data_IF_607707930388
#
_entry.id   IF_607707930388
#
_cell.length_a   1.000
_cell.length_b   1.000
_cell.length_c   1.000
_cell.angle_alpha   90.00
_cell.angle_beta   90.00
_cell.angle_gamma   90.00
#
_symmetry.space_group_name_H-M   'P 1'
#
loop_
_entity.id
_entity.type
_entity.pdbx_description
1 polymer ?
#
# COMPACT_ATOMS: atom_id res chain seq x y z
N UNK A 1 -3.71 31.26 -9.61
CA UNK A 1 -4.65 30.38 -8.18
C UNK A 1 -5.95 29.34 -8.66
N UNK A 2 -5.59 28.22 -8.65
CA UNK A 2 -6.71 27.33 -9.77
C UNK A 2 -8.33 27.23 -8.44
N UNK A 3 -9.08 26.99 -8.31
CA UNK A 3 -9.94 26.83 -7.17
C UNK A 3 -10.42 25.48 -7.07
N UNK A 4 -10.40 24.99 -6.38
CA UNK A 4 -11.00 23.56 -5.92
C UNK A 4 -11.86 23.41 -5.08
N UNK A 5 -13.41 23.09 -4.97
CA UNK A 5 -14.03 22.62 -4.09
C UNK A 5 -14.04 21.34 -3.42
N UNK A 6 -14.91 21.91 -2.05
CA UNK A 6 -14.36 20.83 -1.24
C UNK A 6 -15.71 19.46 -1.94
N UNK A 7 -16.53 20.01 -2.97
CA UNK A 7 -17.34 19.01 -3.24
C UNK A 7 -16.69 18.47 -4.14
N UNK A 8 -15.82 19.16 -5.30
CA UNK A 8 -14.99 18.25 -5.82
C UNK A 8 -14.13 16.86 -5.75
N UNK A 9 -13.61 17.62 -4.37
CA UNK A 9 -12.68 16.57 -3.71
C UNK A 9 -13.51 15.02 -3.29
N UNK A 10 -14.69 15.52 -2.58
CA UNK A 10 -15.83 14.61 -1.84
C UNK A 10 -16.15 13.73 -3.39
N UNK A 11 -16.45 14.59 -4.45
CA UNK A 11 -16.58 13.35 -5.22
C UNK A 11 -15.36 12.76 -5.98
N UNK A 12 -14.49 13.51 -5.79
CA UNK A 12 -13.57 12.18 -6.40
C UNK A 12 -12.81 11.08 -5.68
N UNK A 13 -12.72 11.51 -4.16
CA UNK A 13 -12.56 10.63 -2.96
C UNK A 13 -13.58 9.22 -3.12
N UNK A 14 -14.44 9.38 -3.55
CA UNK A 14 -15.59 9.09 -3.46
C UNK A 14 -15.42 8.10 -4.70
N UNK A 15 -15.51 8.53 -5.46
CA UNK A 15 -15.53 7.49 -6.65
C UNK A 15 -13.96 6.66 -6.77
N UNK A 16 -12.62 7.16 -6.03
CA UNK A 16 -11.50 6.41 -6.11
C UNK A 16 -11.95 5.09 -5.14
N UNK A 17 -11.98 5.42 -4.03
CA UNK A 17 -12.36 4.21 -3.03
C UNK A 17 -13.39 3.15 -3.58
N UNK A 18 -14.45 3.60 -4.79
CA UNK A 18 -15.26 2.39 -5.72
C UNK A 18 -13.99 1.85 -6.18
N UNK A 19 -13.54 2.56 -7.25
CA UNK A 19 -12.70 1.74 -8.09
C UNK A 19 -11.41 1.53 -8.03
N UNK A 20 -10.89 1.66 -6.63
CA UNK A 20 -9.57 0.91 -6.27
C UNK A 20 -10.02 -0.55 -5.65
N UNK A 21 -11.13 -0.41 -5.21
CA UNK A 21 -12.09 -1.67 -4.47
C UNK A 21 -12.16 -3.00 -5.72
N UNK A 22 -12.56 -2.48 -6.70
CA UNK A 22 -13.42 -3.27 -7.65
C UNK A 22 -12.27 -3.77 -8.97
N UNK A 23 -11.13 -2.99 -9.40
CA UNK A 23 -10.27 -2.90 -9.59
C UNK A 23 -8.74 -3.04 -9.87
N UNK A 24 -7.93 -3.93 -10.11
CA UNK A 24 -6.82 -4.33 -9.36
C UNK A 24 -5.66 -3.06 -10.47
N UNK A 25 -4.86 -2.60 -10.43
CA UNK A 25 -3.35 -1.99 -11.13
C UNK A 25 -3.29 -3.13 -11.95
N UNK A 26 -2.89 -2.53 -13.53
CA UNK A 26 -2.66 -3.81 -14.56
C UNK A 26 -1.12 -4.61 -14.17
N UNK A 27 -0.07 -3.14 -13.83
CA UNK A 27 0.81 -3.76 -13.55
C UNK A 27 1.06 -4.91 -12.18
N UNK A 28 -0.37 -4.89 -11.19
CA UNK A 28 -0.30 -6.04 -10.51
C UNK A 28 -0.71 -7.19 -11.39
N UNK A 29 -1.67 -6.74 -11.64
CA UNK A 29 -2.33 -7.87 -12.52
C UNK A 29 -1.21 -8.83 -13.72
N UNK A 30 -0.63 -7.92 -14.44
CA UNK A 30 0.31 -8.60 -14.74
C UNK A 30 1.57 -9.07 -14.40
N UNK A 31 1.61 -8.75 -12.76
CA UNK A 31 3.02 -9.60 -12.21
C UNK A 31 2.21 -10.65 -11.60
N UNK A 32 1.29 -11.11 -11.51
CA UNK A 32 0.20 -12.08 -10.83
C UNK A 32 0.41 -12.97 -12.21
N UNK A 33 0.18 -13.01 -13.36
CA UNK A 33 0.09 -13.57 -14.31
C UNK A 33 1.83 -14.22 -14.80
N UNK A 34 2.91 -13.18 -14.66
CA UNK A 34 4.30 -13.69 -15.16
C UNK A 34 4.77 -14.56 -13.58
N UNK A 35 3.81 -14.46 -12.32
CA UNK A 35 3.78 -15.27 -11.18
C UNK A 35 3.41 -17.16 -11.83
N UNK A 36 2.34 -16.89 -12.47
CA UNK A 36 1.76 -17.70 -12.32
C UNK A 36 2.52 -18.84 -13.26
N UNK A 37 2.74 -18.08 -14.54
CA UNK A 37 4.33 -18.56 -15.48
C UNK A 37 5.56 -18.91 -14.82
N UNK A 38 5.79 -18.67 -13.47
CA UNK A 38 7.11 -19.24 -12.92
C UNK A 38 6.63 -19.95 -11.59
N UNK A 39 5.55 -19.86 -11.17
CA UNK A 39 4.89 -20.87 -9.73
C UNK A 39 5.37 -22.52 -10.71
N UNK A 40 6.44 -23.25 -9.56
CA UNK A 40 6.47 -24.68 -9.72
C UNK A 40 5.39 -25.21 -9.04
N UNK A 41 4.29 -24.82 -7.77
CA UNK A 41 3.81 -25.50 -7.35
C UNK A 41 2.93 -25.50 -7.50
N UNK A 42 1.80 -27.15 -8.07
CA UNK A 42 0.53 -26.99 -8.16
C UNK A 42 -0.81 -26.21 -7.53
N UNK A 43 -0.16 -26.34 -6.09
CA UNK A 43 -1.47 -25.47 -5.43
C UNK A 43 -1.00 -23.70 -5.45
N UNK A 44 0.62 -23.85 -5.59
CA UNK A 44 1.07 -22.04 -6.02
C UNK A 44 0.03 -21.90 -7.46
N UNK A 45 0.12 -22.65 -8.21
CA UNK A 45 -0.61 -22.19 -9.43
C UNK A 45 -2.42 -22.14 -9.65
N UNK A 46 -2.42 -22.98 -8.97
CA UNK A 46 -4.46 -22.65 -8.58
C UNK A 46 -4.54 -21.47 -7.69
N UNK A 47 -3.77 -21.36 -6.49
CA UNK A 47 -4.07 -20.01 -5.99
C UNK A 47 -4.04 -18.70 -6.84
N UNK A 48 -3.00 -19.16 -7.32
CA UNK A 48 -2.64 -17.68 -8.62
C UNK A 48 -3.43 -17.44 -9.87
N UNK A 49 -4.63 -18.78 -10.25
CA UNK A 49 -5.08 -18.72 -11.10
C UNK A 49 -6.72 -18.03 -10.38
N UNK A 50 -6.63 -18.65 -9.25
CA UNK A 50 -8.03 -18.23 -8.32
C UNK A 50 -8.18 -16.53 -8.43
N UNK A 51 -6.83 -16.31 -7.72
CA UNK A 51 -6.67 -14.82 -7.40
C UNK A 51 -6.91 -14.03 -8.72
N UNK A 52 -6.32 -14.01 -10.22
CA UNK A 52 -6.57 -13.50 -11.02
C UNK A 52 -8.10 -14.11 -11.54
N UNK A 53 -8.70 -14.71 -11.77
CA UNK A 53 -10.23 -15.22 -11.79
C UNK A 53 -10.97 -14.00 -10.86
N UNK A 54 -10.57 -14.02 -9.82
CA UNK A 54 -11.03 -13.33 -9.08
C UNK A 54 -11.33 -11.43 -9.06
N UNK A 55 -10.27 -11.18 -9.53
CA UNK A 55 -9.93 -9.43 -10.36
C UNK A 55 -10.77 -9.60 -11.77
N UNK A 56 -10.45 -10.31 -12.08
CA UNK A 56 -11.48 -10.10 -13.50
C UNK A 56 -13.18 -10.12 -13.07
N UNK A 57 -13.61 -11.13 -12.13
CA UNK A 57 -15.01 -11.03 -11.47
C UNK A 57 -15.06 -9.49 -10.96
N UNK A 58 -14.76 -9.18 -10.02
CA UNK A 58 -14.37 -8.21 -9.38
C UNK A 58 -14.96 -6.82 -10.28
N UNK A 59 -13.79 -6.58 -10.91
CA UNK A 59 -13.90 -5.74 -12.00
C UNK A 59 -15.13 -5.68 -13.45
N UNK A 60 -15.96 -7.24 -13.73
CA UNK A 60 -16.99 -7.26 -13.99
C UNK A 60 -18.30 -6.99 -13.51
N UNK A 61 -18.41 -7.32 -12.48
CA UNK A 61 -19.48 -7.35 -11.94
C UNK A 61 -19.49 -5.93 -10.98
N UNK A 62 -18.45 -4.99 -11.24
CA UNK A 62 -18.43 -3.88 -10.01
C UNK A 62 -18.47 -4.29 -8.78
N UNK A 63 -17.82 -4.79 -7.48
CA UNK A 63 -18.06 -5.66 -6.52
C UNK A 63 -16.64 -5.86 -6.24
N UNK A 64 -16.45 -5.58 -4.75
CA UNK A 64 -15.03 -5.74 -3.72
C UNK A 64 -14.16 -7.15 -4.21
N UNK A 65 -13.04 -6.50 -4.66
CA UNK A 65 -12.39 -8.56 -4.84
C UNK A 65 -11.62 -8.83 -3.30
N UNK A 66 -11.98 -7.88 -2.38
CA UNK A 66 -11.56 -8.93 -1.05
C UNK A 66 -12.47 -8.35 0.14
N UNK A 67 -12.99 -9.23 0.60
CA UNK A 67 -14.13 -9.00 2.24
C UNK A 67 -12.96 -7.83 2.73
N UNK A 68 -11.96 -7.62 3.28
CA UNK A 68 -11.28 -6.61 3.62
C UNK A 68 -10.69 -5.56 2.57
N UNK A 69 -11.81 -4.50 2.85
CA UNK A 69 -11.61 -3.31 1.85
C UNK A 69 -10.68 -2.05 2.77
N UNK A 70 -10.12 -2.26 3.66
CA UNK A 70 -9.29 -1.83 4.30
C UNK A 70 -9.68 -0.47 4.97
N UNK A 71 -8.45 0.00 5.71
CA UNK A 71 -8.86 1.42 6.37
C UNK A 71 -8.47 2.47 4.81
N UNK A 72 -9.10 3.44 4.73
CA UNK A 72 -8.57 4.14 3.64
C UNK A 72 -7.51 5.22 4.03
N UNK A 73 -6.65 5.04 3.56
CA UNK A 73 -4.82 6.09 3.69
C UNK A 73 -5.05 6.86 2.26
N UNK A 74 -4.90 8.05 2.50
CA UNK A 74 -5.07 9.16 1.62
C UNK A 74 -4.08 9.86 1.33
N UNK A 75 -3.50 9.89 0.15
CA UNK A 75 -1.86 10.83 -0.29
C UNK A 75 -2.62 12.09 -1.02
N UNK A 76 -2.44 13.02 -0.64
CA UNK A 76 -2.66 14.51 -0.99
C UNK A 76 -1.75 15.59 -1.34
N UNK A 77 -1.61 15.37 -2.51
CA UNK A 77 -0.33 16.70 -2.63
C UNK A 77 -1.17 17.72 -3.19
N UNK A 78 -0.59 18.72 -2.55
CA UNK A 78 -1.54 20.30 -3.43
C UNK A 78 -0.36 20.94 -3.52
N UNK A 79 -0.54 21.49 -5.06
CA UNK A 79 -0.21 22.73 -5.48
C UNK A 79 0.26 24.02 -4.10
N UNK A 80 0.61 25.23 -4.09
CA UNK A 80 1.18 25.92 -3.57
C UNK A 80 -0.02 26.95 -3.81
N UNK A 81 -0.14 27.26 -5.16
CA UNK A 81 -1.00 27.60 -5.66
C UNK A 81 -2.76 27.48 -6.05
N UNK A 82 -3.05 26.36 -5.36
CA UNK A 82 -4.69 25.84 -5.15
C UNK A 82 -5.14 26.71 -3.93
N UNK A 83 -6.62 27.01 -4.45
CA UNK A 83 -7.59 27.68 -3.15
C UNK A 83 -8.44 26.78 -2.69
N UNK A 84 -8.23 26.00 -2.22
CA UNK A 84 -9.97 25.38 -1.42
C UNK A 84 -10.70 25.70 -0.90
N UNK A 85 -12.03 26.13 -1.62
CA UNK A 85 -13.24 26.51 -1.49
C UNK A 85 -14.31 25.70 -0.84
N UNK A 86 -14.98 26.14 0.32
CA UNK A 86 -16.92 25.51 0.37
C UNK A 86 -16.22 25.17 1.91
N UNK A 87 -15.19 24.43 2.19
CA UNK A 87 -15.24 24.13 3.65
C UNK A 87 -13.80 23.18 4.16
N UNK A 88 -13.79 22.74 4.76
CA UNK A 88 -12.56 22.14 5.37
C UNK A 88 -12.54 20.96 4.14
N UNK A 89 -10.68 20.59 4.02
CA UNK A 89 -10.17 19.68 3.13
C UNK A 89 -10.05 18.51 3.83
N UNK A 90 -10.00 18.12 5.01
CA UNK A 90 -10.13 17.04 5.80
C UNK A 90 -11.20 16.20 5.89
N UNK A 91 -12.63 17.03 6.00
CA UNK A 91 -13.94 16.54 5.99
C UNK A 91 -14.67 16.95 5.08
N UNK A 92 -14.13 17.02 3.49
CA UNK A 92 -14.32 16.68 2.34
C UNK A 92 -13.91 15.08 2.15
N UNK A 93 -12.29 14.97 2.19
CA UNK A 93 -11.84 13.82 2.46
C UNK A 93 -12.74 12.76 2.82
N UNK A 94 -13.08 12.70 4.22
CA UNK A 94 -13.62 11.93 5.18
C UNK A 94 -15.09 11.61 4.75
N UNK A 95 -15.87 12.80 4.25
CA UNK A 95 -17.26 12.88 3.71
C UNK A 95 -17.32 11.42 2.64
N UNK A 96 -15.99 11.87 1.13
CA UNK A 96 -15.33 11.03 -0.12
C UNK A 96 -15.66 9.86 0.54
N UNK A 97 -15.04 9.36 1.76
CA UNK A 97 -14.69 7.95 2.40
C UNK A 97 -16.32 7.29 2.34
N UNK A 98 -16.29 7.90 3.30
CA UNK A 98 -17.81 7.91 3.98
C UNK A 98 -18.58 7.26 2.73
N UNK A 99 -19.11 8.08 1.84
CA UNK A 99 -20.21 7.74 0.91
C UNK A 99 -19.44 6.60 -0.22
N UNK A 100 -17.99 6.57 -0.65
CA UNK A 100 -17.88 5.73 -1.49
C UNK A 100 -17.72 4.31 -0.68
N UNK A 101 -17.75 4.09 0.32
CA UNK A 101 -17.92 2.85 1.57
C UNK A 101 -19.25 2.43 1.57
N UNK A 102 -20.06 3.44 1.97
CA UNK A 102 -21.45 2.97 1.11
C UNK A 102 -21.99 2.67 0.06
N UNK A 103 -21.56 3.78 -0.92
CA UNK A 103 -22.20 3.38 -2.28
C UNK A 103 -21.80 1.80 -3.13
N UNK A 104 -20.13 1.84 -2.45
CA UNK A 104 -19.53 0.50 -3.37
C UNK A 104 -19.70 -0.65 -2.08
N UNK A 105 -21.16 -0.29 -1.45
CA UNK A 105 -21.09 -1.52 0.05
C UNK A 105 -19.81 -2.01 0.44
N UNK A 106 -18.93 -1.61 0.57
CA UNK A 106 -17.81 -2.04 1.19
C UNK A 106 -17.77 -2.28 2.42
N UNK A 107 -16.83 -2.73 2.84
CA UNK A 107 -16.63 -3.48 4.70
C UNK A 107 -16.56 -1.99 5.01
N UNK A 108 -17.17 -1.67 6.07
CA UNK A 108 -16.72 -0.93 7.01
C UNK A 108 -15.91 -1.62 8.35
N UNK A 109 -14.26 -0.77 8.81
CA UNK A 109 -13.36 -2.07 9.28
C UNK A 109 -13.20 -0.84 10.23
N UNK A 110 -13.35 0.54 10.86
CA UNK A 110 -12.42 1.64 11.39
C UNK A 110 -13.63 1.44 12.81
N UNK A 111 -12.82 1.27 13.74
CA UNK A 111 -13.15 1.54 15.02
C UNK A 111 -12.63 3.02 16.04
N UNK A 112 -13.64 3.53 17.05
CA UNK A 112 -13.86 4.56 17.25
C UNK A 112 -12.33 4.85 18.33
N UNK A 113 -12.41 4.09 19.00
CA UNK A 113 -11.52 3.55 20.21
C UNK A 113 -10.82 2.41 20.01
N UNK A 114 -9.47 2.63 19.87
CA UNK A 114 -8.46 1.39 19.46
C UNK A 114 -8.50 0.17 20.76
N UNK A 115 -8.52 0.50 22.02
CA UNK A 115 -7.89 -0.17 22.79
C UNK A 115 -8.82 -0.78 23.77
N UNK A 116 -10.23 0.12 24.09
CA UNK A 116 -10.99 -0.61 25.50
C UNK A 116 -12.12 -1.28 24.33
N UNK A 117 -13.17 0.35 23.90
CA UNK A 117 -14.58 -0.33 23.50
C UNK A 117 -14.69 -1.03 22.27
N UNK A 118 -13.58 -0.45 21.37
CA UNK A 118 -13.35 -0.69 19.96
C UNK A 118 -14.86 -1.03 19.14
N UNK A 119 -15.91 0.29 19.29
CA UNK A 119 -17.67 0.27 18.76
C UNK A 119 -16.53 0.93 17.27
N UNK A 120 -17.72 -0.03 16.04
CA UNK A 120 -17.48 0.46 14.82
C UNK A 120 -17.76 2.06 14.79
N UNK A 121 -17.32 2.39 13.76
CA UNK A 121 -17.36 4.00 13.66
C UNK A 121 -18.82 4.12 11.95
N UNK A 122 -19.40 2.91 11.58
CA UNK A 122 -20.33 2.07 11.06
C UNK A 122 -20.31 2.90 9.57
N UNK A 123 -19.19 3.90 9.22
CA UNK A 123 -19.18 4.40 7.81
C UNK A 123 -17.36 4.28 7.33
N UNK A 124 -16.49 3.77 8.35
CA UNK A 124 -15.29 3.62 7.69
C UNK A 124 -14.09 4.98 7.82
N UNK A 125 -14.81 5.95 8.12
CA UNK A 125 -13.97 6.71 8.62
C UNK A 125 -13.80 6.91 9.84
N UNK A 126 -12.09 7.98 10.40
CA UNK A 126 -11.60 8.51 9.45
C UNK A 126 -10.78 7.87 9.07
N UNK A 127 -10.31 8.80 7.63
CA UNK A 127 -9.58 8.62 6.87
C UNK A 127 -7.60 8.71 7.27
N UNK A 128 -7.12 7.87 7.07
CA UNK A 128 -5.73 8.30 7.46
C UNK A 128 -5.29 9.28 6.43
N UNK A 129 -5.15 10.46 6.67
CA UNK A 129 -4.45 11.44 5.89
C UNK A 129 -3.20 11.57 5.86
N UNK A 130 -2.53 12.21 4.81
CA UNK A 130 -1.10 12.36 4.56
C UNK A 130 -0.62 13.36 3.43
N UNK A 131 -0.74 14.85 4.02
CA UNK A 131 -0.40 15.82 3.49
C UNK A 131 0.99 16.37 2.84
N UNK A 132 1.70 16.33 1.37
CA UNK A 132 2.55 17.14 1.34
C UNK A 132 1.89 19.05 -0.01
N UNK A 133 2.75 19.56 0.23
CA UNK A 133 2.96 20.65 -0.53
C UNK A 133 3.90 21.04 -1.45
N UNK A 134 3.79 21.16 -2.73
CA UNK A 134 4.47 21.19 -3.44
C UNK A 134 4.56 22.73 -4.40
N UNK A 135 5.61 23.06 -5.63
CA UNK A 135 4.86 23.99 -6.67
C UNK A 135 3.79 23.57 -7.14
N UNK A 136 3.09 24.88 -8.07
CA UNK A 136 1.65 24.23 -8.73
C UNK A 136 0.57 24.79 -8.09
N UNK A 137 0.21 24.32 -9.38
CA UNK A 137 -1.53 24.60 -9.23
C UNK A 137 -2.53 23.46 -9.08
N UNK A 138 -1.79 22.00 -8.83
CA UNK A 138 -2.51 21.23 -9.30
C UNK A 138 -2.61 20.09 -7.52
N UNK A 139 -4.30 19.20 -7.51
CA UNK A 139 -4.70 18.79 -6.66
C UNK A 139 -4.21 17.20 -6.81
N UNK A 140 -3.63 16.72 -6.79
CA UNK A 140 -3.53 15.41 -6.33
C UNK A 140 -4.02 14.70 -5.02
N UNK A 141 -4.90 13.56 -5.35
CA UNK A 141 -5.96 12.58 -4.25
C UNK A 141 -5.46 11.55 -4.90
N UNK A 142 -4.74 10.47 -4.31
CA UNK A 142 -4.14 9.19 -4.37
C UNK A 142 -4.77 8.36 -3.00
N UNK A 143 -6.23 6.88 -3.04
CA UNK A 143 -6.58 6.28 -2.63
C UNK A 143 -5.90 5.19 -2.16
N UNK A 144 -5.68 4.63 -1.17
CA UNK A 144 -4.89 3.08 -1.03
C UNK A 144 -5.29 2.48 0.19
N UNK A 145 -6.81 2.16 -0.08
CA UNK A 145 -7.53 1.02 1.21
C UNK A 145 -6.01 -0.27 1.56
N UNK A 146 -5.65 0.11 2.59
CA UNK A 146 -4.89 -0.52 3.69
C UNK A 146 -5.19 -2.21 4.35
N UNK A 147 -5.38 -2.98 3.68
CA UNK A 147 -5.86 -4.22 4.47
C UNK A 147 -5.28 -4.61 5.93
N UNK A 148 -6.21 -4.81 6.78
CA UNK A 148 -5.34 -5.12 8.51
C UNK A 148 -4.35 -6.05 8.41
N UNK A 149 -4.73 -7.83 7.63
CA UNK A 149 -3.73 -9.06 7.02
C UNK A 149 -2.20 -8.03 7.12
N UNK A 150 -2.52 -7.54 6.19
CA UNK A 150 -0.74 -7.01 5.42
C UNK A 150 -0.37 -6.03 6.47
N UNK A 151 -0.95 -4.72 6.92
CA UNK A 151 -0.30 -4.03 8.05
C UNK A 151 0.03 -4.29 8.96
N UNK A 152 -0.28 -5.71 9.72
CA UNK A 152 -0.63 -6.24 11.22
C UNK A 152 1.38 -6.77 10.82
N UNK A 153 1.37 -7.12 9.15
CA UNK A 153 2.57 -7.44 9.66
C UNK A 153 4.22 -6.33 9.14
N UNK A 154 3.62 -5.36 9.57
CA UNK A 154 4.66 -4.04 9.07
C UNK A 154 5.93 -4.48 10.09
N UNK A 155 6.77 -3.94 10.51
CA UNK A 155 7.89 -3.50 11.53
C UNK A 155 8.34 -2.06 11.41
N UNK A 156 9.09 -1.70 12.33
CA UNK A 156 9.75 -0.70 11.91
C UNK A 156 10.94 -1.06 13.43
N UNK A 157 12.73 -0.73 12.80
CA UNK A 157 13.65 -0.57 13.70
C UNK A 157 14.44 0.61 13.44
N UNK A 158 15.32 0.43 14.90
CA UNK A 158 16.06 1.61 14.66
C UNK A 158 17.50 1.25 14.96
N UNK A 159 17.75 1.03 13.82
CA UNK A 159 18.91 0.58 14.15
C UNK A 159 20.09 1.21 14.31
N UNK A 160 21.92 0.58 14.41
CA UNK A 160 22.67 1.42 14.68
C UNK A 160 23.21 1.58 13.07
N UNK A 161 24.18 2.63 13.20
CA UNK A 161 25.12 2.88 11.74
C UNK A 161 26.03 1.37 11.68
N UNK A 162 26.17 1.53 12.70
CA UNK A 162 27.31 0.04 12.58
C UNK A 162 26.84 -1.13 11.91
N UNK A 163 25.54 -1.40 12.25
CA UNK A 163 24.55 -2.53 11.79
C UNK A 163 24.68 -2.88 10.08
N UNK A 164 24.81 -1.15 9.40
CA UNK A 164 24.64 -1.46 8.46
C UNK A 164 23.60 -1.96 7.44
N UNK A 165 24.47 -2.23 5.90
CA UNK A 165 23.66 -2.59 5.23
C UNK A 165 22.73 -4.59 5.03
N UNK A 166 24.47 -5.01 6.13
CA UNK A 166 23.65 -6.53 6.37
C UNK A 166 22.75 -6.49 7.79
N UNK A 167 22.74 -5.85 8.70
CA UNK A 167 21.65 -5.55 9.61
C UNK A 167 20.12 -5.43 9.21
N UNK A 168 20.60 -3.74 7.87
CA UNK A 168 19.07 -3.57 7.50
C UNK A 168 18.41 -5.12 6.24
N UNK A 169 19.48 -5.64 5.75
CA UNK A 169 18.69 -6.62 5.17
C UNK A 169 18.28 -7.71 5.78
N UNK A 170 18.88 -8.27 7.06
CA UNK A 170 18.72 -9.58 7.90
C UNK A 170 17.18 -8.95 8.74
N UNK A 171 17.22 -7.69 9.11
CA UNK A 171 15.81 -7.37 9.54
C UNK A 171 14.51 -7.08 8.58
N UNK A 172 15.04 -6.82 7.28
CA UNK A 172 13.85 -6.99 6.01
C UNK A 172 13.36 -8.42 6.31
N UNK A 173 13.96 -9.20 5.70
CA UNK A 173 14.02 -10.75 5.52
C UNK A 173 13.65 -11.59 6.58
N UNK A 174 13.84 -11.07 8.10
CA UNK A 174 13.10 -11.75 9.19
C UNK A 174 11.93 -10.66 9.12
N UNK A 175 11.21 -9.42 8.90
CA UNK A 175 9.81 -9.14 9.26
C UNK A 175 9.36 -10.13 8.11
N UNK A 176 9.48 -10.61 7.03
CA UNK A 176 8.82 -11.13 5.90
C UNK A 176 9.05 -12.35 6.11
N UNK A 177 9.92 -13.16 6.68
CA UNK A 177 10.06 -14.27 7.28
C UNK A 177 8.73 -14.91 8.46
N UNK A 178 8.93 -14.00 9.60
CA UNK A 178 7.72 -13.54 10.29
C UNK A 178 6.37 -13.55 10.02
N UNK A 179 6.29 -12.54 9.09
CA UNK A 179 4.49 -12.21 8.39
C UNK A 179 4.39 -13.98 7.70
N UNK A 180 4.71 -14.67 6.89
CA UNK A 180 4.56 -15.72 6.17
C UNK A 180 3.50 -15.95 5.49
N UNK A 181 2.21 -16.87 5.83
CA UNK A 181 1.41 -16.65 4.89
C UNK A 181 -0.20 -15.86 5.58
N UNK A 182 0.28 -14.89 6.29
CA UNK A 182 -0.64 -13.92 7.41
C UNK A 182 -0.75 -12.63 6.02
N UNK A 183 0.09 -12.29 5.56
CA UNK A 183 -0.26 -11.16 4.76
C UNK A 183 -1.07 -11.37 3.43
N UNK A 184 -1.41 -12.53 2.83
CA UNK A 184 -2.05 -13.09 1.71
C UNK A 184 -1.08 -13.41 0.41
N UNK A 185 0.10 -13.72 0.61
CA UNK A 185 1.01 -13.79 -0.75
C UNK A 185 0.23 -14.00 -1.83
N UNK A 186 0.94 -13.89 -2.86
CA UNK A 186 2.21 -13.14 -3.47
C UNK A 186 2.44 -11.48 -2.96
N UNK A 187 2.92 -11.07 -1.87
CA UNK A 187 3.37 -9.73 -1.25
C UNK A 187 3.74 -8.55 -2.42
N UNK A 188 3.44 -7.78 -2.05
CA UNK A 188 4.32 -6.26 -2.14
C UNK A 188 5.13 -6.01 -0.94
N UNK A 189 6.42 -5.79 -0.87
CA UNK A 189 6.85 -4.90 0.12
C UNK A 189 7.48 -3.69 -0.13
N UNK A 190 7.33 -2.75 0.65
CA UNK A 190 7.75 -1.40 0.55
C UNK A 190 8.48 -1.49 1.69
N UNK A 191 9.90 -0.37 1.89
CA UNK A 191 10.73 -0.30 2.56
C UNK A 191 11.17 1.17 2.58
N UNK A 192 11.27 1.28 3.92
CA UNK A 192 11.84 3.03 4.68
C UNK A 192 12.77 2.74 5.11
N UNK A 193 14.24 3.83 4.08
CA UNK A 193 15.37 3.81 5.07
C UNK A 193 15.81 4.79 5.20
N UNK A 194 15.77 5.54 6.63
CA UNK A 194 16.50 6.98 6.68
C UNK A 194 15.50 7.94 7.28
N UNK A 195 15.44 9.17 7.67
CA UNK A 195 14.62 10.30 8.09
C UNK A 195 14.92 9.55 9.78
N UNK A 196 14.04 9.95 10.42
CA UNK A 196 13.15 10.05 11.49
C UNK A 196 12.67 8.65 11.87
N UNK A 197 12.05 8.04 12.89
CA UNK A 197 11.33 6.75 13.20
C UNK A 197 9.90 6.91 12.82
N UNK A 198 9.20 8.01 12.67
CA UNK A 198 7.89 7.99 11.96
C UNK A 198 8.19 8.50 10.40
N UNK A 199 9.47 8.87 9.53
CA UNK A 199 9.56 9.02 8.40
C UNK A 199 10.24 7.67 7.40
N UNK A 200 10.44 6.99 8.27
CA UNK A 200 11.04 5.57 7.91
C UNK A 200 9.50 4.77 7.33
N UNK A 201 8.19 4.61 7.80
CA UNK A 201 7.10 3.92 8.03
C UNK A 201 6.36 4.66 6.73
N UNK A 202 6.50 6.04 7.00
CA UNK A 202 5.67 6.43 6.38
C UNK A 202 6.70 6.48 4.52
N UNK A 203 8.18 6.22 4.24
CA UNK A 203 8.36 6.43 3.60
C UNK A 203 8.46 4.37 2.98
N UNK A 204 7.80 3.74 4.00
CA UNK A 204 7.82 2.29 3.87
C UNK A 204 6.36 1.86 2.90
N UNK A 205 5.44 2.70 2.89
CA UNK A 205 4.28 2.72 3.16
C UNK A 205 3.61 3.47 1.67
N UNK A 206 4.63 4.59 1.52
CA UNK A 206 4.48 4.83 -0.18
C UNK A 206 5.47 4.04 -0.88
N UNK A 207 6.45 3.85 -0.32
CA UNK A 207 7.41 2.59 -1.54
C UNK A 207 5.81 1.72 -2.42
N UNK A 208 4.73 1.20 -0.89
CA UNK A 208 3.90 0.20 -1.99
C UNK A 208 2.90 1.06 -3.00
N UNK A 209 3.02 2.42 -3.07
CA UNK A 209 2.51 2.90 -3.91
C UNK A 209 3.49 2.69 -5.94
N UNK A 210 4.72 2.44 -5.51
CA UNK A 210 5.28 2.39 -6.94
C UNK A 210 5.06 1.52 -7.72
N UNK A 211 4.65 1.54 -8.94
CA UNK A 211 3.95 0.76 -10.23
C UNK A 211 5.23 -0.80 -9.82
N UNK A 212 4.92 -1.67 -10.13
CA UNK A 212 5.50 -3.08 -9.75
C UNK A 212 6.51 -3.25 -11.41
N UNK A 213 7.28 -3.31 -10.97
CA UNK A 213 8.61 -3.22 -12.49
C UNK A 213 9.21 -2.29 -12.50
N UNK A 214 8.78 -0.93 -11.70
CA UNK A 214 9.93 0.30 -11.20
C UNK A 214 11.37 -0.51 -10.56
N UNK A 215 12.01 0.76 -10.92
CA UNK A 215 13.29 0.86 -9.80
C UNK A 215 13.65 2.39 -9.40
N UNK A 216 14.07 1.62 -8.12
CA UNK A 216 15.01 2.56 -7.44
C UNK A 216 15.52 3.60 -8.49
N UNK A 217 15.94 5.11 -8.45
CA UNK A 217 16.52 6.15 -9.23
C UNK A 217 18.00 6.10 -8.50
N UNK A 218 18.32 5.53 -7.98
CA UNK A 218 19.44 5.09 -7.19
C UNK A 218 20.02 3.31 -7.23
N UNK A 219 21.60 3.64 -8.34
CA UNK A 219 21.20 1.96 -9.19
C UNK A 219 21.70 1.12 -8.02
N UNK A 220 22.54 1.65 -6.47
CA UNK A 220 22.68 0.84 -5.31
C UNK A 220 21.26 0.40 -4.66
N UNK A 221 20.33 0.94 -4.59
CA UNK A 221 18.90 0.69 -4.27
C UNK A 221 18.23 -0.27 -5.31
N UNK A 222 18.74 0.47 -6.57
CA UNK A 222 17.55 -0.87 -7.51
C UNK A 222 18.28 -2.21 -7.38
N UNK A 223 19.54 -2.47 -7.30
CA UNK A 223 20.04 -3.50 -6.76
C UNK A 223 19.96 -4.06 -5.75
N UNK A 224 19.80 -3.44 -4.57
CA UNK A 224 19.03 -4.14 -3.11
C UNK A 224 18.01 -5.01 -3.03
N UNK A 225 16.69 -4.07 -4.08
CA UNK A 225 15.47 -4.05 -4.25
C UNK A 225 15.56 -5.66 -5.19
N UNK A 226 16.27 -5.67 -5.81
CA UNK A 226 16.26 -7.31 -6.73
C UNK A 226 16.94 -7.98 -5.86
N UNK A 227 18.10 -8.38 -5.07
CA UNK A 227 18.53 -8.99 -4.24
C UNK A 227 17.73 -9.52 -3.41
N UNK A 228 17.02 -8.93 -2.42
CA UNK A 228 15.92 -9.21 -1.71
C UNK A 228 14.53 -9.69 -1.77
N UNK A 229 13.60 -9.49 -3.47
CA UNK A 229 12.64 -9.87 -3.95
C UNK A 229 13.26 -11.20 -4.02
N UNK A 230 14.62 -11.66 -5.03
CA UNK A 230 14.94 -12.85 -4.93
C UNK A 230 15.19 -13.92 -3.88
N UNK A 231 15.99 -13.16 -2.60
CA UNK A 231 16.03 -13.93 -1.66
C UNK A 231 14.69 -14.02 -1.16
N UNK A 232 13.54 -13.73 -1.39
CA UNK A 232 12.12 -13.51 -0.66
C UNK A 232 11.62 -14.51 -1.17
N UNK A 233 11.94 -14.83 -2.32
CA UNK A 233 11.38 -15.65 -3.45
C UNK A 233 11.82 -17.38 -2.86
N UNK A 234 13.05 -17.25 -2.54
CA UNK A 234 13.66 -18.65 -2.15
C UNK A 234 13.69 -18.91 -0.83
N UNK A 235 12.82 -17.90 0.17
CA UNK A 235 12.38 -18.29 1.44
C UNK A 235 10.52 -19.63 1.25
N UNK A 236 10.40 -19.73 -0.12
CA UNK A 236 9.56 -21.15 -0.98
C UNK A 236 7.96 -20.46 0.30
N UNK A 237 7.70 -19.78 0.73
CA UNK A 237 6.37 -19.02 1.67
C UNK A 237 4.81 -19.75 0.79
N UNK A 238 5.85 -18.75 -1.00
CA UNK A 238 5.32 -19.30 -2.04
C UNK A 238 3.36 -18.65 -2.11
N UNK A 239 2.27 -18.73 -2.97
CA UNK A 239 1.31 -17.95 -2.88
C UNK A 239 -0.15 -18.58 -1.97
N UNK A 240 -0.27 -17.83 -1.34
CA UNK A 240 -0.79 -17.71 0.16
C UNK A 240 -0.49 -18.68 1.32
N UNK A 241 0.93 -18.42 1.60
CA UNK A 241 1.64 -18.70 2.45
C UNK A 241 1.55 -20.94 2.55
N UNK A 242 1.12 -21.34 1.21
CA UNK A 242 0.81 -22.65 1.40
C UNK A 242 1.73 -23.76 -0.04
N UNK A 243 3.30 -22.64 0.24
CA UNK A 243 4.30 -23.25 -0.87
C UNK A 243 4.82 -23.14 -2.63
N UNK A 244 5.42 -22.84 -2.46
CA UNK A 244 6.27 -22.09 -3.64
C UNK A 244 7.00 -21.09 -3.94
N UNK A 245 7.45 -20.73 -5.38
CA UNK A 245 8.72 -19.66 -5.72
C UNK A 245 7.81 -18.59 -5.48
N UNK A 246 6.64 -17.76 -5.85
CA UNK A 246 6.07 -16.50 -5.84
C UNK A 246 5.52 -16.24 -4.57
N UNK A 247 6.79 -16.01 -3.50
CA UNK A 247 5.92 -14.99 -1.97
C UNK A 247 6.06 -13.55 -2.75
N UNK A 248 6.49 -13.23 -3.10
CA UNK A 248 6.58 -11.46 -3.72
C UNK A 248 6.68 -10.88 -4.98
N UNK A 249 5.85 -10.37 -5.43
CA UNK A 249 5.59 -9.72 -6.73
C UNK A 249 6.72 -8.62 -6.78
N UNK A 250 7.18 -7.59 -6.29
CA UNK A 250 7.66 -6.32 -5.83
C UNK A 250 8.77 -6.33 -4.33
N UNK A 251 9.94 -5.79 -4.30
CA UNK A 251 10.17 -5.00 -3.30
C UNK A 251 10.81 -3.83 -3.93
N UNK A 252 10.19 -2.06 -3.18
CA UNK A 252 10.44 -1.25 -3.77
C UNK A 252 11.47 -0.43 -2.04
N UNK A 253 12.14 0.27 -2.51
CA UNK A 253 12.97 0.93 -1.33
C UNK A 253 12.53 2.46 -1.35
N UNK A 254 12.45 3.06 -0.33
CA UNK A 254 12.45 4.42 -0.33
C UNK A 254 13.53 5.16 0.55
N UNK A 255 14.39 6.07 0.05
CA UNK A 255 15.40 6.31 1.46
C UNK A 255 14.97 8.13 1.63
N UNK A 256 15.67 8.63 2.56
CA UNK A 256 15.62 9.73 3.11
C UNK A 256 16.64 10.20 3.41
N UNK A 257 17.65 11.05 3.92
CA UNK A 257 18.61 11.68 4.31
C UNK A 257 17.99 11.52 6.01
N UNK A 258 19.51 11.11 6.68
CA UNK A 258 19.13 10.30 8.31
C UNK A 258 20.00 11.44 8.93
N UNK A 259 20.12 11.63 10.64
CA UNK A 259 21.35 11.63 11.38
C UNK A 259 22.40 10.64 11.53
N UNK A 260 23.47 11.25 11.55
CA UNK A 260 24.87 10.06 11.60
C UNK A 260 24.77 9.29 12.51
N UNK A 261 24.27 9.42 13.21
CA UNK A 261 23.86 8.60 14.52
C UNK A 261 23.02 7.42 14.61
N UNK A 262 21.85 7.52 13.36
CA UNK A 262 20.95 6.25 13.00
C UNK A 262 21.03 6.03 11.70
N UNK A 263 19.80 5.09 11.87
CA UNK A 263 19.44 4.07 10.91
C UNK A 263 17.99 3.09 10.75
N UNK A 264 17.13 4.18 11.08
CA UNK A 264 16.10 3.68 10.65
C UNK A 264 15.28 3.10 9.80
N UNK A 265 14.90 1.74 9.64
CA UNK A 265 14.29 1.03 8.66
C UNK A 265 12.84 0.55 9.34
N UNK A 266 12.46 0.58 7.99
CA UNK A 266 10.52 0.26 7.93
C UNK A 266 10.23 -0.80 6.93
N UNK A 267 9.48 -1.73 7.44
CA UNK A 267 8.70 -2.75 6.51
C UNK A 267 7.36 -2.48 6.27
N UNK A 268 6.65 -2.48 5.36
CA UNK A 268 5.25 -2.51 5.25
C UNK A 268 4.99 -3.51 3.97
N UNK A 269 4.21 -3.95 4.22
CA UNK A 269 3.53 -4.77 3.10
C UNK A 269 2.23 -4.82 3.06
N UNK A 270 2.08 -5.05 1.74
CA UNK A 270 0.61 -5.46 1.10
C UNK A 270 0.50 -6.78 0.79
N UNK A 271 -0.82 -7.27 0.50
CA UNK A 271 -1.13 -8.46 0.14
C UNK A 271 -1.33 -8.42 -1.58
N UNK A 272 -1.19 -9.94 -1.87
CA UNK A 272 -1.56 -9.92 -3.49
C UNK A 272 -2.77 -8.98 -4.25
N UNK A 273 -3.44 -8.21 -3.85
CA UNK A 273 -4.80 -7.21 -3.74
C UNK A 273 -3.99 -6.08 -3.74
N UNK A 274 -2.50 -5.22 -3.88
CA UNK A 274 -1.84 -4.63 -4.10
C UNK A 274 -2.62 -3.21 -4.48
N UNK A 275 -3.59 -2.83 -4.37
CA UNK A 275 -3.91 -1.32 -5.28
C UNK A 275 -3.87 0.31 -4.59
N UNK A 276 -3.71 0.95 -5.37
CA UNK A 276 -4.15 2.45 -5.28
C UNK A 276 -4.89 3.26 -6.66
N UNK A 277 -5.08 3.99 -6.62
CA UNK A 277 -5.70 4.51 -7.47
C UNK A 277 -5.59 6.31 -6.53
N UNK A 278 -5.34 7.19 -8.22
CA UNK A 278 -5.13 8.42 -8.34
C UNK A 278 -5.96 9.61 -8.89
N UNK A 279 -6.58 10.49 -8.88
CA UNK A 279 -6.37 11.65 -9.47
C UNK A 279 -6.22 12.87 -9.99
N UNK A 280 -6.07 13.80 -10.36
CA UNK A 280 -5.10 15.09 -10.92
C UNK A 280 -6.65 15.84 -10.74
N UNK A 281 -7.22 16.99 -9.62
CA UNK A 281 -7.96 18.18 -10.26
C UNK A 281 -7.58 19.32 -10.11
#
# INVERSE_FOLDING_TARGET
MKEITVQQITDAVRQLCMDVSFDLPTDVENALADGLAKEESPFGKYCLEQILHNCHLAREHQQAMCQDTGIAVVYLTVGQDVHITGGSLADAVHEGVRQGYEDGYLRKSVVEEPLFERNNTGDNTPAVIHTEIVPGENLRIMVVPKGAGSENMGAVKMLKPADGLEGAKQFILDTVRNAGGNPCPPIVVGIGVGGTMEKAPMLAKQALTREIGSRNEDPRYAQLEEELLEAINNMGIGPQGLGGRVTALAVHIEQYPTHIAMLPVAVNINCHAARHKEIVL
#
